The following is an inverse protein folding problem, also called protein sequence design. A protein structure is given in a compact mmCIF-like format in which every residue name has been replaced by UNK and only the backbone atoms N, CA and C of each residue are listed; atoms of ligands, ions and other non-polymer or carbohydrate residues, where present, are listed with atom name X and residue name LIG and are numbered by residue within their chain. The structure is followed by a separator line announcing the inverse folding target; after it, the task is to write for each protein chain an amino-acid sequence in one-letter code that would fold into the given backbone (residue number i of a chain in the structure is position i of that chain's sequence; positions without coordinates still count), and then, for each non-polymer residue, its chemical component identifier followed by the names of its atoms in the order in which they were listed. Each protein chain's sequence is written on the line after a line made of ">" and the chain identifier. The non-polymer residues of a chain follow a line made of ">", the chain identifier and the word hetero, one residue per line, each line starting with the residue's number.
data_IF_248929538086
#
_entry.id   IF_248929538086
#
_cell.length_a   1.000
_cell.length_b   1.000
_cell.length_c   1.000
_cell.angle_alpha   90.00
_cell.angle_beta   90.00
_cell.angle_gamma   90.00
#
_symmetry.space_group_name_H-M   'P 1'
#
loop_
_entity.id
_entity.type
_entity.pdbx_description
1 polymer ?
#
# COMPACT_ATOMS: atom_id res chain seq x y z
N UNK A 1 24.89 -78.74 20.54
CA UNK A 1 23.72 -77.78 20.53
C UNK A 1 24.63 -76.68 21.47
N UNK A 2 25.18 -76.70 22.76
CA UNK A 2 25.64 -75.91 23.05
C UNK A 2 26.77 -75.05 23.11
N UNK A 3 27.35 -75.11 22.11
CA UNK A 3 28.51 -74.06 21.64
C UNK A 3 27.77 -73.38 21.08
N UNK A 4 26.62 -74.00 19.52
CA UNK A 4 26.54 -72.82 19.03
C UNK A 4 25.34 -72.00 19.29
N UNK A 5 24.93 -72.14 20.26
CA UNK A 5 24.05 -71.21 21.53
C UNK A 5 24.90 -70.28 21.75
N UNK A 6 26.03 -70.33 22.32
CA UNK A 6 27.38 -69.47 22.91
C UNK A 6 27.74 -68.70 22.05
N UNK A 7 27.75 -69.50 21.10
CA UNK A 7 28.61 -68.82 19.68
C UNK A 7 27.48 -67.73 19.02
N UNK A 8 26.60 -67.97 18.95
CA UNK A 8 25.47 -67.13 18.78
C UNK A 8 25.14 -65.74 19.33
N UNK A 9 25.03 -65.73 21.14
CA UNK A 9 25.05 -65.26 21.92
C UNK A 9 26.23 -64.60 21.81
N UNK A 10 27.30 -64.74 21.69
CA UNK A 10 28.82 -64.12 21.94
C UNK A 10 28.88 -62.74 20.56
N UNK A 11 28.75 -63.47 19.72
CA UNK A 11 28.16 -62.86 18.16
C UNK A 11 27.08 -61.86 18.15
N UNK A 12 25.66 -61.89 18.87
CA UNK A 12 24.92 -61.13 19.13
C UNK A 12 25.37 -60.03 19.55
N UNK A 13 25.81 -60.34 20.91
CA UNK A 13 26.38 -59.33 21.63
C UNK A 13 27.39 -58.44 21.09
N UNK A 14 28.05 -58.98 20.29
CA UNK A 14 29.53 -58.26 19.72
C UNK A 14 29.00 -56.92 18.84
N UNK A 15 27.27 -57.44 18.29
CA UNK A 15 27.42 -57.06 17.36
C UNK A 15 25.87 -55.31 18.14
N UNK A 16 25.34 -55.59 19.40
CA UNK A 16 24.70 -54.91 20.06
C UNK A 16 25.92 -53.82 20.03
N UNK A 17 26.54 -54.14 20.61
CA UNK A 17 27.49 -53.34 21.23
C UNK A 17 28.20 -52.18 20.12
N UNK A 18 28.59 -52.68 19.19
CA UNK A 18 29.48 -52.04 18.17
C UNK A 18 28.32 -51.02 17.48
N UNK A 19 26.93 -51.44 17.70
CA UNK A 19 25.76 -50.52 17.26
C UNK A 19 25.43 -49.77 18.17
N UNK A 20 25.63 -49.43 19.56
CA UNK A 20 25.63 -48.67 20.51
C UNK A 20 27.18 -47.83 20.31
N UNK A 21 28.20 -48.96 20.62
CA UNK A 21 29.52 -47.26 20.49
C UNK A 21 29.41 -46.71 19.03
N UNK A 22 29.26 -47.17 18.26
CA UNK A 22 28.63 -46.57 16.83
C UNK A 22 27.55 -45.43 17.16
N UNK A 23 26.36 -45.41 18.09
CA UNK A 23 25.51 -44.60 18.33
C UNK A 23 26.10 -43.30 18.66
N UNK A 24 26.54 -43.64 20.23
CA UNK A 24 27.70 -42.54 21.29
C UNK A 24 28.76 -41.75 20.26
N UNK A 25 29.08 -42.64 19.15
CA UNK A 25 30.50 -41.21 18.18
C UNK A 25 29.61 -40.71 17.65
N UNK A 26 28.31 -41.15 16.91
CA UNK A 26 27.88 -40.53 15.92
C UNK A 26 27.45 -39.15 16.59
N UNK A 27 26.55 -39.36 18.23
CA UNK A 27 26.04 -38.15 18.62
C UNK A 27 26.85 -36.96 19.17
N UNK A 28 28.23 -37.76 19.46
CA UNK A 28 29.40 -36.64 19.86
C UNK A 28 30.01 -35.69 18.90
N UNK A 29 29.88 -36.80 17.47
CA UNK A 29 30.63 -35.97 16.52
C UNK A 29 29.96 -35.16 15.76
N UNK A 30 28.26 -35.18 15.70
CA UNK A 30 27.15 -34.28 15.72
C UNK A 30 27.00 -32.84 16.42
N UNK A 31 27.97 -33.18 17.66
CA UNK A 31 28.00 -31.99 18.44
C UNK A 31 29.05 -31.34 18.12
N UNK A 32 30.28 -31.93 17.78
CA UNK A 32 31.77 -31.45 17.44
C UNK A 32 31.99 -30.40 16.23
N UNK A 33 30.87 -31.31 15.44
CA UNK A 33 30.77 -30.34 13.84
C UNK A 33 30.11 -28.99 13.86
N UNK A 34 29.81 -28.86 15.14
CA UNK A 34 28.78 -27.26 15.77
C UNK A 34 30.10 -26.34 16.22
N UNK A 35 30.97 -26.61 17.02
CA UNK A 35 31.90 -26.27 17.78
C UNK A 35 33.58 -25.61 16.57
N UNK A 36 33.46 -27.28 15.68
CA UNK A 36 34.95 -27.01 15.27
C UNK A 36 34.82 -26.82 13.87
N UNK A 37 35.73 -26.17 13.22
CA UNK A 37 35.94 -26.37 12.06
C UNK A 37 36.17 -27.23 11.10
N UNK A 38 35.66 -28.11 10.29
CA UNK A 38 36.27 -28.88 9.12
C UNK A 38 37.23 -28.90 8.77
N UNK A 39 38.20 -29.75 8.50
CA UNK A 39 40.01 -29.85 7.82
C UNK A 39 39.64 -29.44 6.45
N UNK A 40 38.32 -30.72 5.75
CA UNK A 40 38.25 -30.23 4.35
C UNK A 40 37.15 -29.10 4.08
N UNK A 41 38.00 -28.06 3.05
CA UNK A 41 37.42 -26.44 2.91
C UNK A 41 36.31 -26.48 1.57
N UNK A 42 35.58 -27.39 1.41
CA UNK A 42 34.26 -27.11 0.95
C UNK A 42 33.38 -27.00 2.16
N UNK A 43 33.64 -28.34 3.55
CA UNK A 43 33.25 -28.35 4.59
C UNK A 43 32.92 -27.06 5.35
N UNK A 44 34.58 -26.67 5.38
CA UNK A 44 34.81 -25.51 6.36
C UNK A 44 34.05 -24.20 5.67
N UNK A 45 34.35 -24.11 4.36
CA UNK A 45 33.35 -22.89 3.90
C UNK A 45 32.01 -23.28 4.45
N UNK A 46 31.01 -23.97 4.49
CA UNK A 46 29.89 -24.21 4.81
C UNK A 46 29.37 -23.92 6.29
N UNK A 47 30.77 -24.17 7.17
CA UNK A 47 30.56 -24.27 8.54
C UNK A 47 30.80 -22.78 8.99
N UNK A 48 31.46 -21.88 8.53
CA UNK A 48 31.28 -20.71 8.27
C UNK A 48 30.48 -19.67 7.94
N UNK A 49 29.94 -19.97 6.84
CA UNK A 49 28.60 -19.46 6.12
C UNK A 49 27.49 -19.58 7.82
N UNK A 50 27.27 -21.10 7.71
CA UNK A 50 26.61 -21.01 8.69
C UNK A 50 26.83 -19.99 9.88
N UNK A 51 27.98 -19.81 10.47
CA UNK A 51 28.00 -19.18 11.35
C UNK A 51 27.62 -17.65 11.52
N UNK A 52 28.26 -17.45 9.97
CA UNK A 52 27.64 -15.52 9.77
C UNK A 52 26.43 -15.68 9.70
N UNK A 53 25.78 -16.76 8.61
CA UNK A 53 24.15 -16.60 8.87
C UNK A 53 23.44 -16.78 10.62
N UNK A 54 24.00 -16.96 11.41
CA UNK A 54 23.76 -17.33 12.40
C UNK A 54 23.94 -15.78 13.24
N UNK A 55 25.03 -15.34 13.60
CA UNK A 55 25.36 -14.02 13.95
C UNK A 55 24.15 -12.90 13.12
N UNK A 56 24.44 -12.73 12.10
CA UNK A 56 23.47 -11.92 11.01
C UNK A 56 22.25 -12.24 11.51
N UNK A 57 21.43 -13.00 11.56
CA UNK A 57 20.01 -12.90 12.50
C UNK A 57 19.93 -13.22 13.52
N UNK A 58 21.19 -13.11 14.42
CA UNK A 58 21.17 -12.53 16.07
C UNK A 58 21.13 -10.91 16.06
N UNK A 59 22.10 -10.37 15.38
CA UNK A 59 22.00 -9.01 14.94
C UNK A 59 20.79 -8.24 14.06
N UNK A 60 20.19 -8.83 13.09
CA UNK A 60 18.88 -8.26 12.57
C UNK A 60 17.66 -8.23 14.07
N UNK A 61 17.62 -9.48 14.72
CA UNK A 61 16.46 -9.36 15.94
C UNK A 61 17.01 -8.75 16.99
N UNK A 62 18.37 -8.49 16.92
CA UNK A 62 18.63 -7.36 18.41
C UNK A 62 18.03 -5.80 17.74
N UNK A 63 18.43 -5.23 16.67
CA UNK A 63 17.63 -4.20 15.86
C UNK A 63 16.33 -4.15 15.81
N UNK A 64 15.58 -3.96 17.04
CA UNK A 64 14.16 -2.72 17.03
C UNK A 64 14.32 -1.87 16.27
N UNK A 65 13.98 -1.48 15.24
CA UNK A 65 13.67 -0.55 14.34
C UNK A 65 11.79 -0.42 14.60
N UNK A 66 11.80 0.57 15.95
CA UNK A 66 10.74 1.23 15.83
C UNK A 66 9.63 1.70 15.18
N UNK A 67 9.55 1.13 13.92
CA UNK A 67 9.71 2.39 12.83
C UNK A 67 7.76 2.50 12.75
N UNK A 68 7.14 1.45 13.22
CA UNK A 68 5.52 1.28 13.37
C UNK A 68 5.51 2.15 14.23
N UNK A 69 6.08 2.40 15.68
CA UNK A 69 5.57 3.76 16.56
C UNK A 69 5.46 4.76 16.19
N UNK A 70 6.72 5.05 15.43
CA UNK A 70 6.82 6.29 14.46
C UNK A 70 5.90 6.57 13.57
N UNK A 71 5.32 5.39 12.90
CA UNK A 71 4.16 6.06 11.35
C UNK A 71 3.03 5.83 12.30
N UNK A 72 2.61 5.32 13.61
CA UNK A 72 1.42 5.92 14.26
C UNK A 72 1.61 7.28 14.99
N UNK A 73 2.66 7.54 15.29
CA UNK A 73 2.82 8.95 15.83
C UNK A 73 2.66 10.18 14.31
N UNK A 74 3.00 9.88 13.37
CA UNK A 74 2.77 10.82 12.45
C UNK A 74 1.29 10.16 12.24
N UNK A 75 0.54 9.48 12.02
CA UNK A 75 -0.69 9.13 11.61
C UNK A 75 -1.51 9.96 12.62
N UNK A 76 -1.54 9.35 13.66
CA UNK A 76 -2.26 10.52 14.88
C UNK A 76 -2.03 12.06 14.99
N UNK A 77 -0.73 12.58 14.98
CA UNK A 77 -0.77 13.89 14.32
C UNK A 77 -1.17 14.75 13.17
N UNK A 78 -1.49 13.64 11.73
CA UNK A 78 -2.16 13.69 10.49
C UNK A 78 -3.47 13.69 11.38
N UNK A 79 -4.17 12.91 11.63
CA UNK A 79 -6.01 12.98 12.01
C UNK A 79 -5.88 14.21 13.07
N UNK A 80 -5.09 13.98 14.60
CA UNK A 80 -5.07 15.86 14.53
C UNK A 80 -5.94 17.14 14.03
N UNK A 81 -5.02 17.11 13.43
CA UNK A 81 -4.85 17.95 12.54
C UNK A 81 -6.08 18.18 11.23
N UNK A 82 -6.40 16.93 11.07
CA UNK A 82 -7.50 16.97 10.22
C UNK A 82 -9.14 17.43 10.63
N UNK A 83 -8.85 16.57 12.08
CA UNK A 83 -9.72 17.04 12.97
C UNK A 83 -10.11 18.39 13.34
N UNK A 84 -9.29 19.02 13.64
CA UNK A 84 -9.23 20.47 13.37
C UNK A 84 -9.55 21.56 12.58
N UNK A 85 -9.03 20.86 11.46
CA UNK A 85 -9.57 21.69 10.06
C UNK A 85 -11.22 21.09 9.92
N UNK A 86 -11.36 20.09 10.03
CA UNK A 86 -13.43 19.33 10.01
C UNK A 86 -14.09 20.14 11.11
N UNK A 87 -13.50 20.09 12.38
CA UNK A 87 -14.23 21.06 13.21
C UNK A 87 -14.46 22.76 12.97
N UNK A 88 -13.40 23.06 12.41
CA UNK A 88 -13.61 24.61 11.80
C UNK A 88 -14.58 24.47 10.33
N UNK A 89 -14.51 23.54 9.65
CA UNK A 89 -15.06 24.07 8.20
C UNK A 89 -16.84 23.19 8.85
N UNK A 90 -16.97 22.61 10.01
CA UNK A 90 -18.73 22.19 10.21
C UNK A 90 -18.94 23.92 11.14
N UNK A 91 -17.98 24.11 11.83
CA UNK A 91 -18.70 25.87 12.26
C UNK A 91 -18.33 26.81 11.37
N UNK A 92 -17.79 26.78 10.24
CA UNK A 92 -17.55 28.13 9.35
C UNK A 92 -18.18 27.83 8.18
N UNK A 93 -18.80 26.82 8.11
CA UNK A 93 -19.62 26.02 6.55
C UNK A 93 -20.60 26.59 6.55
N UNK A 94 -20.19 27.92 5.35
CA UNK A 94 -21.71 29.42 5.39
C UNK A 94 -22.40 27.68 4.27
N UNK A 95 -23.95 28.15 4.27
CA UNK A 95 -24.58 28.24 2.55
C UNK A 95 -24.22 29.03 1.99
N UNK A 96 -23.69 28.61 1.53
CA UNK A 96 -22.72 29.88 0.12
C UNK A 96 -24.69 30.22 -0.52
N UNK A 97 -24.71 31.31 -0.21
CA UNK A 97 -25.50 32.20 -0.71
C UNK A 97 -25.21 32.27 -2.05
N UNK A 98 -26.51 33.05 -2.65
CA UNK A 98 -26.82 32.91 -4.44
C UNK A 98 -25.38 34.12 -5.29
N UNK A 99 -25.34 35.27 -4.55
CA UNK A 99 -24.79 36.71 -4.17
C UNK A 99 -22.77 35.50 -4.39
N UNK A 100 -22.50 34.70 -3.35
CA UNK A 100 -21.10 34.25 -3.08
C UNK A 100 -21.35 33.43 -4.85
N UNK A 101 -21.98 32.46 -4.81
CA UNK A 101 -22.26 31.59 -6.58
C UNK A 101 -21.84 32.14 -7.53
N UNK A 102 -22.43 33.94 -7.84
CA UNK A 102 -22.04 34.40 -8.63
C UNK A 102 -20.76 34.61 -8.85
N UNK A 103 -19.88 34.99 -7.82
CA UNK A 103 -18.53 35.47 -7.57
C UNK A 103 -17.71 34.62 -7.91
N UNK A 104 -18.21 32.96 -7.16
CA UNK A 104 -17.44 32.13 -7.85
C UNK A 104 -17.43 31.68 -9.01
N UNK A 105 -18.50 31.65 -9.72
CA UNK A 105 -18.95 31.74 -11.26
C UNK A 105 -17.95 32.45 -11.82
N UNK A 106 -17.86 33.96 -11.50
CA UNK A 106 -17.49 34.78 -12.45
C UNK A 106 -15.71 34.16 -12.18
N UNK A 107 -15.26 33.59 -11.26
CA UNK A 107 -13.81 33.50 -10.87
C UNK A 107 -13.12 32.50 -11.31
N UNK A 108 -14.09 31.57 -11.47
CA UNK A 108 -14.04 30.58 -11.94
C UNK A 108 -13.86 30.29 -13.65
N UNK A 109 -14.62 30.88 -14.43
CA UNK A 109 -14.55 31.67 -15.98
C UNK A 109 -13.51 32.21 -16.34
N UNK A 110 -12.41 33.47 -15.12
CA UNK A 110 -11.28 33.40 -15.66
C UNK A 110 -10.36 32.73 -15.87
N UNK A 111 -10.61 31.53 -15.09
CA UNK A 111 -9.35 30.22 -14.78
C UNK A 111 -9.24 30.46 -16.56
N UNK A 112 -9.86 30.54 -16.88
CA UNK A 112 -9.43 29.75 -18.55
C UNK A 112 -9.70 28.17 -18.90
N UNK A 113 -10.14 27.38 -17.86
CA UNK A 113 -10.38 25.47 -17.82
C UNK A 113 -11.35 25.83 -18.96
N UNK A 114 -10.77 25.71 -19.77
CA UNK A 114 -12.40 25.01 -21.13
C UNK A 114 -12.69 23.38 -20.96
N UNK A 115 -11.63 22.74 -20.31
CA UNK A 115 -11.48 20.92 -20.42
C UNK A 115 -11.74 20.48 -18.99
N UNK A 116 -12.86 19.31 -18.83
CA UNK A 116 -12.53 18.75 -17.76
C UNK A 116 -11.62 17.98 -17.28
N UNK A 117 -11.11 18.08 -16.33
CA UNK A 117 -10.18 17.78 -15.78
C UNK A 117 -10.03 16.17 -15.58
N UNK A 118 -11.01 15.82 -15.26
CA UNK A 118 -11.25 14.34 -15.26
C UNK A 118 -10.93 13.48 -16.52
N UNK A 119 -12.11 13.55 -17.57
CA UNK A 119 -12.41 13.25 -18.84
C UNK A 119 -11.40 14.06 -20.00
N UNK A 120 -11.05 14.99 -19.53
CA UNK A 120 -10.12 16.21 -20.90
C UNK A 120 -10.81 16.14 -21.89
N UNK A 121 -12.07 16.55 -21.60
CA UNK A 121 -13.19 16.79 -22.75
C UNK A 121 -13.67 18.31 -21.99
N UNK A 122 -14.45 19.00 -23.32
CA UNK A 122 -14.78 20.41 -23.38
C UNK A 122 -15.86 20.36 -22.32
N UNK A 123 -16.01 21.37 -21.72
CA UNK A 123 -17.30 21.65 -20.52
C UNK A 123 -17.76 22.46 -21.08
N UNK A 124 -17.79 23.14 -22.10
CA UNK A 124 -19.16 23.69 -22.73
C UNK A 124 -18.55 23.39 -24.11
N UNK A 125 -20.12 22.54 -24.75
CA UNK A 125 -19.97 22.27 -25.95
C UNK A 125 -20.36 23.49 -26.94
N UNK A 126 -20.03 23.75 -27.89
CA UNK A 126 -20.22 24.81 -28.82
C UNK A 126 -21.49 24.42 -29.15
N UNK A 127 -22.28 26.10 -29.01
CA UNK A 127 -23.68 25.33 -29.55
C UNK A 127 -23.29 25.74 -31.34
N UNK A 128 -23.46 24.92 -32.06
CA UNK A 128 -23.69 24.83 -33.22
C UNK A 128 -23.21 25.99 -34.08
N UNK A 129 -21.90 26.07 -34.22
CA UNK A 129 -21.40 26.65 -35.26
C UNK A 129 -21.58 25.91 -36.54
N UNK A 130 -22.64 26.20 -37.72
CA UNK A 130 -22.81 25.26 -39.11
C UNK A 130 -21.86 26.08 -39.54
N UNK A 131 -21.06 24.58 -39.93
CA UNK A 131 -20.31 24.03 -40.58
C UNK A 131 -19.68 23.00 -40.92
N UNK A 132 -20.40 22.53 -41.83
CA UNK A 132 -19.46 21.13 -42.80
C UNK A 132 -19.05 20.56 -42.49
N UNK A 133 -18.39 19.79 -41.58
CA UNK A 133 -17.57 18.53 -41.69
C UNK A 133 -17.91 17.60 -40.36
N UNK A 134 -18.99 16.61 -41.29
CA UNK A 134 -19.43 14.98 -40.95
C UNK A 134 -17.97 14.47 -39.94
N UNK A 135 -17.71 14.19 -38.51
CA UNK A 135 -17.32 13.11 -38.05
C UNK A 135 -18.07 12.84 -37.35
N UNK A 136 -18.13 10.94 -37.72
CA UNK A 136 -18.82 10.03 -37.57
C UNK A 136 -19.41 10.02 -35.68
N UNK A 137 -20.86 9.65 -35.05
CA UNK A 137 -20.91 8.40 -34.51
C UNK A 137 -21.56 8.76 -32.66
N UNK A 138 -21.33 9.98 -32.25
CA UNK A 138 -21.89 9.83 -30.67
C UNK A 138 -22.73 10.98 -30.78
N UNK A 139 -24.15 10.43 -30.32
CA UNK A 139 -24.84 11.66 -29.82
C UNK A 139 -24.84 12.07 -28.08
N UNK A 140 -23.84 13.06 -28.40
CA UNK A 140 -23.38 14.21 -27.46
C UNK A 140 -24.53 14.50 -26.83
N UNK A 141 -25.70 13.87 -25.71
CA UNK A 141 -26.06 14.81 -25.20
C UNK A 141 -25.27 15.81 -24.22
N UNK A 142 -26.25 16.60 -24.15
CA UNK A 142 -25.65 18.04 -23.07
C UNK A 142 -25.01 17.45 -22.14
N UNK A 143 -23.64 17.36 -21.68
CA UNK A 143 -23.37 17.46 -20.20
C UNK A 143 -23.48 18.51 -19.91
N UNK A 144 -23.97 18.23 -18.37
CA UNK A 144 -24.22 19.19 -17.67
C UNK A 144 -23.00 19.41 -16.78
N UNK A 145 -22.71 20.45 -16.52
CA UNK A 145 -21.38 21.38 -15.64
C UNK A 145 -21.62 21.42 -14.55
N UNK A 146 -21.12 21.22 -13.65
CA UNK A 146 -21.03 21.32 -12.08
C UNK A 146 -19.89 21.92 -11.57
N UNK A 147 -20.24 23.16 -11.24
CA UNK A 147 -19.26 24.20 -10.53
C UNK A 147 -19.29 23.97 -9.05
N UNK A 148 -17.25 23.79 -8.68
CA UNK A 148 -17.54 23.90 -6.98
C UNK A 148 -16.96 25.15 -6.14
N UNK A 149 -17.11 25.06 -4.64
CA UNK A 149 -16.72 26.65 -4.28
C UNK A 149 -15.87 26.71 -4.20
N UNK A 150 -14.98 25.74 -4.37
CA UNK A 150 -13.83 26.00 -4.87
C UNK A 150 -13.29 26.74 -6.37
N UNK A 151 -14.07 26.92 -6.85
CA UNK A 151 -13.51 27.93 -8.16
C UNK A 151 -13.48 27.09 -9.58
N UNK A 152 -13.65 25.54 -9.00
CA UNK A 152 -13.33 24.64 -10.20
C UNK A 152 -14.53 23.84 -11.41
N UNK A 153 -14.70 23.52 -12.26
CA UNK A 153 -15.25 23.03 -12.70
C UNK A 153 -15.44 21.87 -13.53
N UNK A 154 -16.27 20.71 -13.48
CA UNK A 154 -16.42 19.15 -13.95
C UNK A 154 -17.21 19.06 -14.66
N UNK A 155 -17.53 17.99 -15.71
CA UNK A 155 -19.15 17.34 -16.16
C UNK A 155 -19.38 16.54 -14.61
N UNK A 156 -20.59 17.15 -14.66
CA UNK A 156 -21.91 16.33 -13.09
C UNK A 156 -20.79 15.18 -13.77
N UNK A 157 -21.29 14.11 -14.66
CA UNK A 157 -21.12 12.99 -14.57
C UNK A 157 -19.98 12.22 -14.12
N UNK A 158 -19.06 13.15 -14.41
CA UNK A 158 -17.56 12.46 -14.43
C UNK A 158 -17.38 13.06 -12.79
N UNK A 159 -17.78 13.98 -11.84
CA UNK A 159 -17.81 14.26 -10.71
C UNK A 159 -18.09 13.63 -9.89
N UNK A 160 -19.74 13.05 -10.47
CA UNK A 160 -20.05 12.09 -9.44
C UNK A 160 -19.69 10.80 -9.52
N UNK A 161 -18.81 10.14 -10.63
CA UNK A 161 -18.10 9.13 -10.86
C UNK A 161 -17.21 9.00 -9.92
N UNK A 162 -16.43 10.62 -9.85
CA UNK A 162 -15.38 10.66 -8.79
C UNK A 162 -15.57 10.43 -7.06
N UNK A 163 -16.70 10.63 -7.25
CA UNK A 163 -17.44 11.12 -5.92
C UNK A 163 -17.55 9.58 -5.33
N UNK A 164 -18.35 8.83 -5.83
CA UNK A 164 -18.87 7.41 -5.64
C UNK A 164 -17.45 6.33 -5.34
N UNK A 165 -16.70 6.60 -6.14
CA UNK A 165 -14.87 6.25 -5.81
C UNK A 165 -14.48 6.67 -4.42
N UNK A 166 -14.50 7.79 -3.99
CA UNK A 166 -14.30 8.34 -2.61
C UNK A 166 -15.09 7.87 -1.68
N UNK A 167 -14.21 6.58 -0.72
CA UNK A 167 -14.59 6.33 0.77
C UNK A 167 -14.76 7.53 1.77
N UNK A 168 -14.82 8.47 0.87
CA UNK A 168 -14.70 9.88 2.33
C UNK A 168 -16.24 9.75 2.50
N UNK A 169 -16.32 10.46 4.03
CA UNK A 169 -17.89 11.10 4.10
C UNK A 169 -18.26 12.54 3.58
N UNK A 170 -17.23 12.94 3.44
CA UNK A 170 -16.86 14.61 2.55
C UNK A 170 -16.24 14.58 1.14
N UNK A 171 -16.52 14.74 0.36
CA UNK A 171 -16.37 15.08 -1.19
C UNK A 171 -15.11 16.33 -1.44
N UNK A 172 -14.05 15.81 -1.96
CA UNK A 172 -12.78 16.74 -1.89
C UNK A 172 -12.34 16.88 -3.70
N UNK A 173 -11.97 18.21 -4.27
CA UNK A 173 -11.99 18.59 -5.25
C UNK A 173 -10.69 17.85 -5.91
N UNK A 174 -10.93 17.29 -6.89
CA UNK A 174 -10.05 16.56 -7.28
C UNK A 174 -8.93 17.22 -8.03
N UNK A 175 -9.09 18.72 -8.21
CA UNK A 175 -7.96 19.30 -8.40
C UNK A 175 -6.67 19.59 -7.12
N UNK A 176 -8.10 20.61 -6.54
CA UNK A 176 -7.12 21.27 -5.70
C UNK A 176 -7.36 20.78 -3.99
N UNK A 177 -7.43 19.58 -3.90
CA UNK A 177 -7.86 18.18 -2.36
C UNK A 177 -8.97 19.61 -1.61
N UNK A 178 -9.50 20.85 -1.81
CA UNK A 178 -10.35 21.40 -0.71
C UNK A 178 -11.59 20.78 -0.96
N UNK A 179 -12.29 20.46 0.40
CA UNK A 179 -13.87 20.13 0.53
C UNK A 179 -14.29 21.01 -0.09
N UNK A 180 -15.49 20.81 -0.79
CA UNK A 180 -16.45 21.70 -1.95
C UNK A 180 -18.27 21.55 -1.24
N UNK A 181 -18.97 22.75 -1.91
CA UNK A 181 -19.96 22.61 -2.02
C UNK A 181 -20.22 22.55 -3.70
N UNK A 182 -20.80 21.75 -4.42
CA UNK A 182 -21.32 21.52 -5.97
C UNK A 182 -22.75 22.44 -6.09
N UNK A 183 -22.35 23.13 -7.38
CA UNK A 183 -23.49 23.66 -8.20
C UNK A 183 -23.70 23.08 -9.45
N UNK A 184 -24.86 22.97 -10.19
CA UNK A 184 -24.90 22.32 -11.47
C UNK A 184 -25.17 23.82 -12.18
N UNK A 185 -24.73 24.16 -13.51
CA UNK A 185 -24.51 25.18 -14.31
C UNK A 185 -25.14 24.69 -15.49
N UNK A 186 -26.25 24.97 -15.97
CA UNK A 186 -26.86 24.69 -17.10
C UNK A 186 -25.92 25.80 -18.64
#
# INVERSE_FOLDING_TARGET
>A
YICYIIFKYSFLYHRIQAFWRGHIVRKWYKNLRKTVPPKDVRLRKKFFEEKLTEICQRLLKSYDTCIDEFFCEIDSTVAASHEVFQQLEEKLGPEINEVEWEKIQIQAFRQDIADCPICIMPLLQPAQLQDGLSLDGYQSRPRQTALLSCSHMFHSTCLQAFEEFSLRERPICPLCRSCYQKKIIS
#
